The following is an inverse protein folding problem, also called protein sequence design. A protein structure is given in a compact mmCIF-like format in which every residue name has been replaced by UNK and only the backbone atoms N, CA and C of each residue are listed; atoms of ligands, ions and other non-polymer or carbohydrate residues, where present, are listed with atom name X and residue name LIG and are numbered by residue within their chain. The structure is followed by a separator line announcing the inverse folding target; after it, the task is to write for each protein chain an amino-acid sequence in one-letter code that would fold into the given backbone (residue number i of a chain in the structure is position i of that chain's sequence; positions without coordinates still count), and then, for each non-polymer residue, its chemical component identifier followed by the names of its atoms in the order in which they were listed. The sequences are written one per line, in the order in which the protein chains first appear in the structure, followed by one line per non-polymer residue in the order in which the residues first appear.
data_IF_087957852809
#
_entry.id   IF_087957852809
#
_cell.length_a   1.000
_cell.length_b   1.000
_cell.length_c   1.000
_cell.angle_alpha   90.00
_cell.angle_beta   90.00
_cell.angle_gamma   90.00
#
_symmetry.space_group_name_H-M   'P 1'
#
loop_
_entity.id
_entity.type
_entity.pdbx_description
1 polymer ?
#
# COMPACT_ATOMS: atom_id res chain seq x y z
N UNK A 1 0.63 36.19 17.65
CA UNK A 1 0.88 35.71 16.35
C UNK A 1 -0.53 35.00 16.60
N UNK A 2 -1.80 35.35 15.83
CA UNK A 2 -3.02 35.65 15.99
C UNK A 2 -3.50 33.76 16.05
N UNK A 3 -4.48 33.42 16.70
CA UNK A 3 -5.26 32.26 17.16
C UNK A 3 -5.95 31.58 16.56
N UNK A 4 -6.65 32.85 15.08
CA UNK A 4 -7.35 32.27 14.04
C UNK A 4 -6.93 31.34 12.54
N UNK A 5 -5.35 30.93 13.10
CA UNK A 5 -4.82 29.71 12.00
C UNK A 5 -4.65 28.40 11.90
N UNK A 6 -5.32 28.13 13.42
CA UNK A 6 -5.45 26.64 13.88
C UNK A 6 -6.20 26.04 13.47
N UNK A 7 -7.15 26.33 12.33
CA UNK A 7 -8.32 25.69 11.31
C UNK A 7 -7.53 24.96 10.09
N UNK A 8 -6.55 26.04 9.82
CA UNK A 8 -5.94 26.01 8.41
C UNK A 8 -4.30 24.86 8.57
N UNK A 9 -3.97 24.45 10.02
CA UNK A 9 -3.06 23.57 10.07
C UNK A 9 -3.74 22.03 10.73
N UNK A 10 -4.76 22.37 11.04
CA UNK A 10 -5.35 20.89 11.90
C UNK A 10 -5.16 20.00 10.11
N UNK A 11 -5.49 20.65 9.36
CA UNK A 11 -5.66 19.53 8.05
C UNK A 11 -4.16 18.86 7.27
N UNK A 12 -3.07 19.94 7.84
CA UNK A 12 -1.60 19.62 7.42
C UNK A 12 -0.80 19.08 8.48
N UNK A 13 -1.50 18.45 9.66
CA UNK A 13 -1.18 17.43 10.76
C UNK A 13 -1.73 16.50 10.42
N UNK A 14 -2.58 16.15 9.30
CA UNK A 14 -3.38 14.46 8.95
C UNK A 14 -2.15 13.88 7.89
N UNK A 15 -1.92 14.98 7.23
CA UNK A 15 -0.59 14.47 5.99
C UNK A 15 0.16 13.61 6.24
N UNK A 16 0.44 13.42 7.19
CA UNK A 16 1.51 12.05 7.69
C UNK A 16 1.09 10.80 7.91
N UNK A 17 1.74 10.37 7.05
CA UNK A 17 0.70 8.85 6.62
C UNK A 17 0.74 8.03 7.99
N UNK A 18 2.06 8.16 8.73
CA UNK A 18 2.27 7.16 9.91
C UNK A 18 1.17 8.26 11.50
N UNK A 19 1.10 9.05 11.18
CA UNK A 19 0.46 10.04 12.70
C UNK A 19 -0.95 9.65 12.00
N UNK A 20 -1.42 9.31 10.76
CA UNK A 20 -3.06 9.63 10.60
C UNK A 20 -3.54 8.59 11.79
N UNK A 21 -5.11 8.81 12.02
CA UNK A 21 -5.89 8.11 12.69
C UNK A 21 -6.39 6.71 11.54
N UNK A 22 -6.29 6.56 10.54
CA UNK A 22 -6.63 5.55 10.09
C UNK A 22 -5.50 4.21 10.28
N UNK A 23 -4.04 4.66 10.03
CA UNK A 23 -2.71 3.64 10.71
C UNK A 23 -2.84 3.59 12.45
N UNK A 24 -3.56 4.04 13.21
CA UNK A 24 -3.86 3.93 14.57
C UNK A 24 -4.48 3.15 14.87
N UNK A 25 -5.69 2.17 13.78
CA UNK A 25 -6.39 1.24 14.41
C UNK A 25 -6.16 0.42 13.72
N UNK A 26 -6.40 -1.10 13.58
CA UNK A 26 -5.87 -2.79 12.97
C UNK A 26 -7.14 -2.15 12.32
N UNK A 27 -6.90 -2.70 11.11
CA UNK A 27 -7.63 -2.59 9.46
C UNK A 27 -8.58 -3.99 9.92
N UNK A 28 -9.87 -3.77 9.03
CA UNK A 28 -10.46 -4.61 9.34
C UNK A 28 -10.58 -6.08 8.57
N UNK A 29 -10.40 -7.05 9.27
CA UNK A 29 -10.60 -8.39 8.56
C UNK A 29 -11.60 -9.13 8.21
N UNK A 30 -12.73 -8.91 9.22
CA UNK A 30 -13.63 -9.93 8.99
C UNK A 30 -14.80 -9.38 8.33
N UNK A 31 -15.23 -8.02 8.17
CA UNK A 31 -16.19 -7.02 7.81
C UNK A 31 -15.43 -5.89 6.58
N UNK A 32 -16.63 -5.27 5.50
CA UNK A 32 -16.00 -4.79 4.75
C UNK A 32 -16.15 -3.28 5.52
N UNK A 33 -15.10 -2.28 5.24
CA UNK A 33 -15.31 -1.07 6.13
C UNK A 33 -16.62 0.03 5.23
N UNK A 34 -16.64 0.63 6.69
CA UNK A 34 -18.27 1.25 6.30
C UNK A 34 -18.09 3.03 5.95
N UNK A 35 -16.63 2.97 5.79
CA UNK A 35 -16.11 4.18 5.38
C UNK A 35 -14.72 4.15 4.51
N UNK A 36 -14.75 5.00 3.29
CA UNK A 36 -13.32 5.33 2.62
C UNK A 36 -11.86 5.47 3.35
N UNK A 37 -11.11 5.02 3.03
CA UNK A 37 -9.85 5.18 3.61
C UNK A 37 -8.57 6.24 2.35
N UNK A 38 -7.56 6.78 2.98
CA UNK A 38 -7.13 7.47 1.97
C UNK A 38 -6.33 6.38 1.14
N UNK A 39 -6.17 6.56 0.12
CA UNK A 39 -5.47 5.49 -1.15
C UNK A 39 -4.08 5.21 -0.16
N UNK A 40 -2.98 6.45 -0.11
CA UNK A 40 -1.83 6.49 0.44
C UNK A 40 -1.93 5.94 1.70
N UNK A 41 -2.77 5.65 2.85
CA UNK A 41 -3.06 5.16 4.05
C UNK A 41 -2.90 3.53 3.72
N UNK A 42 -3.68 3.40 2.67
CA UNK A 42 -4.83 1.64 2.22
C UNK A 42 -3.57 1.07 1.99
N UNK A 43 -2.56 1.89 0.77
CA UNK A 43 -0.64 1.38 0.33
C UNK A 43 -0.01 0.96 1.50
N UNK A 44 0.01 2.25 2.48
CA UNK A 44 1.25 1.18 3.38
C UNK A 44 1.01 0.60 4.14
N UNK A 45 -0.66 0.42 4.68
CA UNK A 45 -1.23 -0.74 5.32
C UNK A 45 -0.10 -2.27 4.48
N UNK A 46 -0.87 -2.23 3.43
CA UNK A 46 -0.70 -3.43 2.92
C UNK A 46 0.82 -3.92 2.36
N UNK A 47 1.32 -2.79 2.39
CA UNK A 47 2.92 -2.94 1.76
C UNK A 47 3.54 -3.36 3.26
N UNK A 48 3.10 -2.49 4.54
CA UNK A 48 3.66 -2.95 5.72
C UNK A 48 3.51 -4.44 6.38
N UNK A 49 1.99 -5.18 5.88
CA UNK A 49 2.04 -6.57 6.30
C UNK A 49 3.04 -7.22 5.29
N UNK A 50 3.25 -6.58 4.22
CA UNK A 50 3.75 -7.73 3.41
C UNK A 50 5.60 -8.23 3.66
N UNK A 51 5.97 -7.14 4.53
CA UNK A 51 6.96 -7.22 5.12
C UNK A 51 7.05 -8.15 5.81
N UNK A 52 5.91 -8.50 6.11
CA UNK A 52 6.15 -10.21 6.78
C UNK A 52 6.74 -11.74 6.18
N UNK A 53 6.16 -11.23 4.84
CA UNK A 53 6.39 -12.31 4.16
C UNK A 53 7.79 -13.23 3.73
N UNK A 54 8.52 -11.92 4.41
CA UNK A 54 10.15 -12.32 4.84
C UNK A 54 10.49 -12.19 2.82
N UNK A 55 12.04 -12.63 2.70
CA UNK A 55 13.12 -12.46 1.51
C UNK A 55 13.13 -13.64 0.69
N UNK A 56 12.17 -13.27 -0.29
CA UNK A 56 12.28 -14.28 -1.86
C UNK A 56 13.35 -14.87 -2.05
N UNK A 57 14.07 -14.09 -2.29
CA UNK A 57 15.44 -14.61 -2.66
C UNK A 57 16.41 -15.46 -1.18
N UNK A 58 16.08 -15.53 -0.33
CA UNK A 58 16.33 -16.55 0.79
C UNK A 58 15.69 -17.87 1.04
N UNK A 59 13.99 -17.63 0.37
CA UNK A 59 13.94 -19.22 0.08
C UNK A 59 14.12 -20.18 -0.77
N UNK A 60 15.12 -21.16 0.03
CA UNK A 60 15.37 -22.10 -0.84
C UNK A 60 14.42 -23.63 -1.13
N UNK A 61 12.84 -23.56 -0.08
CA UNK A 61 12.06 -24.45 -0.88
C UNK A 61 11.36 -24.14 -2.12
N UNK A 62 10.62 -23.26 -2.89
CA UNK A 62 10.51 -23.14 -3.51
C UNK A 62 10.95 -23.45 -4.97
N UNK A 63 10.58 -23.64 -6.06
CA UNK A 63 11.17 -24.27 -7.54
C UNK A 63 10.54 -22.73 -8.51
N UNK A 64 9.95 -21.84 -8.29
CA UNK A 64 9.42 -20.78 -8.48
C UNK A 64 10.27 -19.44 -8.99
N UNK A 65 10.48 -19.09 -9.63
CA UNK A 65 11.26 -17.64 -10.11
C UNK A 65 11.21 -16.64 -8.63
N UNK A 66 12.23 -16.29 -8.63
CA UNK A 66 12.17 -15.07 -7.09
C UNK A 66 12.85 -13.72 -7.81
N UNK A 67 13.54 -13.63 -8.72
CA UNK A 67 14.11 -12.60 -9.38
C UNK A 67 14.23 -12.52 -10.86
N UNK A 68 13.62 -11.44 -11.59
CA UNK A 68 13.23 -11.01 -12.80
C UNK A 68 14.04 -10.18 -13.61
N UNK A 69 14.09 -9.62 -14.44
CA UNK A 69 15.00 -8.29 -14.73
C UNK A 69 13.96 -7.07 -14.91
N UNK A 70 14.81 -5.76 -14.99
CA UNK A 70 14.34 -5.11 -15.01
C UNK A 70 13.29 -4.67 -16.47
N UNK A 71 13.54 -5.05 -17.48
CA UNK A 71 12.64 -5.18 -18.38
C UNK A 71 11.33 -6.07 -18.37
N UNK A 72 11.60 -7.36 -17.67
CA UNK A 72 10.20 -7.74 -17.55
C UNK A 72 9.57 -6.95 -16.58
N UNK A 73 9.88 -6.54 -15.48
CA UNK A 73 8.62 -5.49 -14.12
C UNK A 73 8.41 -4.51 -15.39
N UNK A 74 9.16 -3.69 -16.46
CA UNK A 74 8.20 -3.04 -17.22
C UNK A 74 7.35 -3.84 -17.67
N UNK A 75 7.36 -4.63 -18.89
CA UNK A 75 6.51 -5.37 -19.84
C UNK A 75 5.14 -6.20 -18.78
N UNK A 76 5.61 -6.39 -17.60
CA UNK A 76 4.63 -6.51 -16.30
C UNK A 76 3.50 -5.60 -16.37
N UNK A 77 3.85 -4.53 -15.91
CA UNK A 77 3.33 -3.26 -16.04
C UNK A 77 2.87 -2.97 -16.89
N UNK A 78 3.07 -2.80 -18.13
CA UNK A 78 2.61 -2.52 -19.56
C UNK A 78 1.58 -3.02 -19.93
N UNK A 79 1.44 -4.55 -19.13
CA UNK A 79 0.52 -5.15 -19.72
C UNK A 79 -1.11 -5.74 -18.76
N UNK A 80 -0.84 -5.03 -17.15
CA UNK A 80 -1.72 -5.55 -16.09
C UNK A 80 -3.03 -5.39 -16.20
N UNK A 81 -3.51 -4.91 -17.65
CA UNK A 81 -4.67 -4.58 -17.79
C UNK A 81 -5.20 -5.19 -19.13
N UNK A 82 -4.12 -6.12 -19.74
CA UNK A 82 -4.43 -7.25 -20.75
C UNK A 82 -5.06 -7.72 -20.66
N UNK A 83 -6.48 -8.64 -21.18
CA UNK A 83 -6.97 -9.60 -21.01
C UNK A 83 -6.37 -10.69 -21.93
N UNK A 84 -5.34 -11.77 -21.21
CA UNK A 84 -5.65 -12.96 -22.52
C UNK A 84 -6.62 -13.42 -23.29
N UNK A 85 -7.84 -13.43 -22.77
CA UNK A 85 -8.92 -14.14 -23.41
C UNK A 85 -9.78 -13.09 -24.68
N UNK A 86 -9.42 -11.54 -24.80
CA UNK A 86 -9.91 -10.55 -25.69
C UNK A 86 -9.34 -10.78 -26.99
N UNK A 87 -8.69 -12.01 -27.44
CA UNK A 87 -7.76 -12.34 -28.41
C UNK A 87 -8.83 -13.13 -30.08
#
# INVERSE_FOLDING_TARGET
MALHDKNSIRHKLQDDIYASVDLSVRMPKYRFPSVEQDPRHAYAVVHDELMLDGNARQNLATFCQTWEEPEIHRLMDDCIDKNIVDK
#
